data_IF_449014030667
#
_entry.id   IF_449014030667
#
_cell.length_a   1.000
_cell.length_b   1.000
_cell.length_c   1.000
_cell.angle_alpha   90.00
_cell.angle_beta   90.00
_cell.angle_gamma   90.00
#
_symmetry.space_group_name_H-M   'P 1'
#
loop_
_entity.id
_entity.type
_entity.pdbx_description
1 polymer ?
#
# COMPACT_ATOMS: atom_id res chain seq x y z
N UNK A 1 7.98 0.02 -16.25
CA UNK A 1 8.74 1.19 -16.01
C UNK A 1 9.57 0.99 -14.69
N UNK A 2 10.77 1.52 -14.83
CA UNK A 2 11.73 1.10 -13.79
C UNK A 2 11.61 2.30 -12.88
N UNK A 3 10.58 2.63 -11.98
CA UNK A 3 10.89 3.43 -10.94
C UNK A 3 10.86 2.97 -9.46
N UNK A 4 12.44 3.34 -8.94
CA UNK A 4 12.75 3.31 -7.47
C UNK A 4 12.07 3.71 -6.60
N UNK A 5 11.11 2.66 -5.57
CA UNK A 5 10.78 3.50 -3.98
C UNK A 5 12.37 3.54 -3.49
N UNK A 6 12.20 4.68 -2.80
CA UNK A 6 12.99 5.10 -1.68
C UNK A 6 12.62 5.01 -0.42
N UNK A 7 12.78 4.12 0.33
CA UNK A 7 13.33 3.77 1.80
C UNK A 7 14.00 4.15 2.85
N UNK A 8 14.15 5.56 3.08
CA UNK A 8 14.55 6.29 4.15
C UNK A 8 13.84 5.77 5.80
N UNK A 9 14.84 5.81 7.02
CA UNK A 9 14.68 5.88 7.99
C UNK A 9 13.33 5.73 8.06
N UNK A 10 12.44 5.26 8.75
CA UNK A 10 11.50 5.72 10.12
C UNK A 10 10.13 5.46 8.83
N UNK A 11 10.21 4.68 7.73
CA UNK A 11 8.87 4.24 7.23
C UNK A 11 8.74 2.65 7.30
N UNK A 12 7.82 2.22 6.76
CA UNK A 12 7.04 1.13 6.92
C UNK A 12 7.59 0.15 5.28
N UNK A 13 8.55 -0.75 5.42
CA UNK A 13 8.92 -1.51 4.11
C UNK A 13 8.66 -2.68 4.47
N UNK A 14 7.62 -3.53 3.77
CA UNK A 14 7.59 -4.67 4.07
C UNK A 14 7.06 -5.26 2.49
N UNK A 15 7.15 -6.60 2.27
CA UNK A 15 6.51 -7.32 1.77
C UNK A 15 5.22 -8.26 1.88
N UNK A 16 4.64 -9.10 1.34
CA UNK A 16 3.91 -9.96 2.13
C UNK A 16 3.51 -10.67 0.46
N UNK A 17 3.29 -12.72 1.05
CA UNK A 17 3.30 -12.85 0.15
C UNK A 17 2.05 -14.05 0.21
N UNK A 18 1.18 -13.92 -0.52
CA UNK A 18 -0.13 -14.64 -0.40
C UNK A 18 -0.21 -15.70 -1.29
N UNK A 19 -1.02 -16.76 -1.52
CA UNK A 19 -1.47 -17.69 -2.13
C UNK A 19 -2.92 -17.41 -2.66
N UNK A 20 -3.34 -16.79 -2.84
CA UNK A 20 -4.65 -16.32 -3.63
C UNK A 20 -5.75 -17.44 -4.22
N UNK A 21 -7.07 -17.57 -3.59
CA UNK A 21 -7.77 -18.70 -4.08
C UNK A 21 -9.12 -18.17 -5.21
N UNK A 22 -8.52 -16.83 -6.38
CA UNK A 22 -9.53 -16.68 -6.87
C UNK A 22 -9.14 -16.15 -7.59
N UNK A 23 -9.58 -16.17 -9.18
CA UNK A 23 -9.33 -16.50 -10.88
C UNK A 23 -8.62 -15.17 -10.73
N UNK A 24 -7.66 -15.24 -12.16
CA UNK A 24 -6.63 -14.16 -12.38
C UNK A 24 -7.67 -12.72 -12.84
N UNK A 25 -8.64 -13.36 -13.06
CA UNK A 25 -9.54 -11.77 -13.84
C UNK A 25 -9.46 -10.69 -12.33
N UNK A 26 -9.32 -11.56 -11.09
CA UNK A 26 -9.38 -10.63 -9.89
C UNK A 26 -7.89 -9.91 -9.29
N UNK A 27 -6.98 -10.68 -9.85
CA UNK A 27 -5.50 -9.97 -10.04
C UNK A 27 -5.70 -8.25 -9.73
N UNK A 28 -5.98 -7.82 -10.80
CA UNK A 28 -5.75 -6.15 -10.67
C UNK A 28 -6.90 -5.78 -9.97
N UNK A 29 -7.59 -6.27 -8.61
CA UNK A 29 -8.50 -5.85 -7.89
C UNK A 29 -7.43 -6.20 -6.53
N UNK A 30 -6.15 -6.34 -6.69
CA UNK A 30 -5.50 -6.84 -5.39
C UNK A 30 -4.69 -5.36 -5.25
N UNK A 31 -3.76 -4.58 -6.14
CA UNK A 31 -3.28 -3.75 -5.72
C UNK A 31 -4.31 -2.51 -5.02
N UNK A 32 -5.58 -2.21 -5.24
CA UNK A 32 -6.46 -1.47 -5.13
C UNK A 32 -7.56 -1.82 -3.31
N UNK A 33 -7.22 -3.21 -3.68
CA UNK A 33 -7.92 -3.44 -2.40
C UNK A 33 -6.52 -3.33 -0.88
N UNK A 34 -5.54 -3.67 -1.55
CA UNK A 34 -4.74 -3.30 -0.27
C UNK A 34 -4.30 -1.83 0.01
N UNK A 35 -4.02 -1.00 -1.06
CA UNK A 35 -3.95 0.59 -0.84
C UNK A 35 -5.89 0.68 -0.36
N UNK A 36 -6.73 0.44 -0.35
CA UNK A 36 -8.06 0.42 1.04
C UNK A 36 -7.47 -0.15 2.06
N UNK A 37 -7.12 -1.16 2.20
CA UNK A 37 -6.62 -1.80 3.47
C UNK A 37 -5.85 -0.66 4.40
N UNK A 38 -4.55 0.06 3.54
CA UNK A 38 -3.68 0.44 4.22
C UNK A 38 -4.33 2.15 4.55
N UNK A 39 -5.27 2.44 3.87
CA UNK A 39 -6.32 4.02 3.97
C UNK A 39 -7.54 3.11 5.47
N UNK A 40 -7.81 2.83 5.70
CA UNK A 40 -8.61 2.12 6.64
C UNK A 40 -7.56 1.63 7.59
N UNK A 41 -6.74 1.28 7.91
CA UNK A 41 -5.77 1.26 8.79
C UNK A 41 -4.97 2.20 9.57
N UNK A 42 -4.74 3.18 8.72
CA UNK A 42 -4.07 5.01 9.05
C UNK A 42 -5.14 5.50 9.85
N UNK A 43 -6.89 5.93 8.96
CA UNK A 43 -7.80 6.19 9.67
C UNK A 43 -8.37 5.63 10.82
N UNK A 44 -8.46 4.29 10.98
CA UNK A 44 -8.54 4.18 12.65
C UNK A 44 -7.59 4.05 13.42
N UNK A 45 -6.61 3.41 13.45
CA UNK A 45 -5.15 3.85 14.24
C UNK A 45 -4.84 5.39 13.98
N UNK A 46 -4.70 6.36 13.60
CA UNK A 46 -3.80 7.72 14.11
C UNK A 46 -4.78 8.51 13.59
N UNK A 47 -6.22 8.63 12.59
CA UNK A 47 -7.20 9.77 13.04
C UNK A 47 -6.85 10.21 11.65
N UNK A 48 -6.14 10.04 10.67
CA UNK A 48 -5.65 10.98 9.72
C UNK A 48 -6.44 10.04 8.28
N UNK A 49 -7.41 11.37 7.72
CA UNK A 49 -7.87 11.36 6.31
C UNK A 49 -7.06 10.69 5.36
N UNK A 50 -6.56 9.77 4.81
CA UNK A 50 -6.32 9.45 3.59
C UNK A 50 -7.00 9.14 2.16
N UNK A 51 -6.82 9.94 0.96
CA UNK A 51 -7.55 9.47 -0.42
C UNK A 51 -6.76 7.93 -1.09
N UNK A 52 -7.77 7.49 -1.57
CA UNK A 52 -6.78 6.65 -2.92
C UNK A 52 -6.66 7.28 -4.05
N UNK A 53 -5.22 7.36 -4.58
CA UNK A 53 -4.91 7.84 -5.72
C UNK A 53 -4.87 6.34 -6.57
N UNK A 54 -5.59 6.23 -7.38
CA UNK A 54 -5.82 4.75 -8.36
C UNK A 54 -5.20 4.80 -8.97
N UNK A 55 -4.43 3.64 -9.32
CA UNK A 55 -4.84 2.40 -8.83
C UNK A 55 -4.22 2.16 -7.55
N UNK A 56 -3.54 2.54 -6.76
CA UNK A 56 -2.28 1.66 -5.90
C UNK A 56 -1.54 2.37 -4.61
N UNK A 57 -1.95 3.81 -5.18
CA UNK A 57 -1.44 5.05 -4.31
C UNK A 57 -2.54 5.75 -3.01
N UNK A 58 -1.72 5.79 -1.90
CA UNK A 58 -2.58 6.36 -0.71
C UNK A 58 -1.87 8.16 -0.60
N UNK A 59 -2.82 9.00 -0.36
CA UNK A 59 -2.33 10.23 -0.37
C UNK A 59 -2.83 10.97 1.17
N UNK A 60 -1.94 11.63 1.34
CA UNK A 60 -2.72 12.43 2.41
C UNK A 60 -2.53 14.27 1.92
N UNK A 61 -3.46 14.73 1.89
CA UNK A 61 -3.46 16.28 1.16
C UNK A 61 -3.33 16.12 -0.22
N UNK A 62 -3.03 15.45 -0.73
CA UNK A 62 -2.57 15.05 -2.11
C UNK A 62 -1.59 15.04 -2.28
N UNK A 63 -0.69 14.69 -1.55
CA UNK A 63 0.63 14.18 -1.83
C UNK A 63 0.98 12.61 -1.18
N UNK A 64 1.78 12.03 -1.47
CA UNK A 64 1.79 10.60 -1.35
C UNK A 64 2.67 10.36 -0.28
N UNK A 65 1.83 9.27 0.44
CA UNK A 65 2.14 8.60 1.65
C UNK A 65 2.23 7.11 1.82
N UNK A 66 1.75 6.55 0.91
CA UNK A 66 1.83 5.25 0.65
C UNK A 66 1.85 4.54 -0.88
N UNK A 67 2.09 3.42 -1.01
CA UNK A 67 2.53 2.48 -2.58
C UNK A 67 2.54 1.50 -2.47
N UNK A 68 1.54 0.46 -3.57
CA UNK A 68 1.54 -0.52 -3.62
C UNK A 68 1.77 -1.21 -4.85
N UNK A 69 3.00 -2.47 -4.85
CA UNK A 69 3.24 -3.23 -6.36
C UNK A 69 3.45 -4.22 -5.76
N UNK A 70 2.31 -4.99 -6.95
CA UNK A 70 2.10 -6.70 -6.94
C UNK A 70 3.17 -7.14 -8.41
N UNK A 71 3.86 -8.17 -7.61
CA UNK A 71 4.22 -9.37 -8.53
C UNK A 71 3.75 -10.74 -8.16
N UNK A 72 3.15 -10.87 -9.93
CA UNK A 72 2.41 -12.68 -9.41
C UNK A 72 3.53 -13.79 -10.27
N UNK A 73 3.32 -14.65 -9.48
CA UNK A 73 3.61 -15.85 -10.33
C UNK A 73 2.71 -16.42 -11.02
N UNK A 74 2.86 -17.11 -11.76
CA UNK A 74 1.74 -17.74 -12.56
C UNK A 74 2.39 -19.24 -13.29
N UNK A 75 1.28 -19.93 -13.17
CA UNK A 75 1.81 -21.66 -13.47
C UNK A 75 0.42 -22.02 -14.09
N UNK A 76 0.19 -22.81 -15.68
CA UNK A 76 -0.56 -22.82 -16.27
C UNK A 76 -1.90 -21.92 -16.14
N UNK A 77 -1.69 -20.52 -16.25
CA UNK A 77 -2.92 -19.99 -16.54
C UNK A 77 -3.10 -19.42 -15.08
N UNK A 78 -2.64 -19.63 -13.91
CA UNK A 78 -3.31 -20.11 -12.52
C UNK A 78 -1.84 -19.47 -12.10
N UNK A 79 -2.85 -18.58 -10.86
CA UNK A 79 -1.65 -17.59 -9.93
C UNK A 79 -1.09 -18.77 -8.82
N UNK A 80 -0.06 -18.71 -8.92
CA UNK A 80 0.79 -19.69 -8.06
C UNK A 80 0.77 -18.68 -6.37
N UNK A 81 1.34 -17.85 -6.66
CA UNK A 81 0.95 -16.63 -5.69
C UNK A 81 1.29 -15.16 -5.90
N UNK A 82 1.15 -13.98 -5.24
CA UNK A 82 1.76 -13.26 -5.33
C UNK A 82 2.51 -12.19 -4.38
N UNK A 83 3.15 -11.57 -4.44
CA UNK A 83 4.05 -10.37 -3.72
C UNK A 83 3.48 -9.41 -3.69
N UNK A 84 2.94 -9.12 -2.49
CA UNK A 84 2.36 -7.42 -2.20
C UNK A 84 3.28 -6.49 -1.77
N UNK A 85 4.41 -6.00 -2.45
CA UNK A 85 5.73 -5.00 -1.78
C UNK A 85 4.75 -3.37 -1.44
N UNK A 86 4.35 -3.23 -0.07
CA UNK A 86 4.06 -2.08 0.58
C UNK A 86 4.90 -1.18 1.38
N UNK A 87 4.59 0.20 0.79
CA UNK A 87 5.91 1.11 1.32
C UNK A 87 4.40 2.05 1.83
N UNK A 88 5.04 2.47 3.25
CA UNK A 88 4.57 3.57 4.11
C UNK A 88 5.30 4.70 4.31
N UNK A 89 5.19 5.51 4.27
CA UNK A 89 6.08 7.38 4.60
C UNK A 89 5.22 7.17 6.17
N UNK A 90 5.63 6.28 6.91
CA UNK A 90 5.26 6.74 8.97
C UNK A 90 6.00 7.44 9.13
N UNK A 91 6.61 7.81 9.24
CA UNK A 91 8.13 8.71 10.31
C UNK A 91 9.20 9.17 9.31
N UNK A 92 8.82 9.55 7.99
CA UNK A 92 10.41 10.00 7.29
C UNK A 92 10.43 11.33 7.53
N UNK A 93 11.76 12.01 6.78
CA UNK A 93 11.66 13.09 6.52
C UNK A 93 11.23 13.83 5.30
N UNK A 94 9.51 14.17 5.11
CA UNK A 94 9.46 14.43 3.73
C UNK A 94 10.21 15.48 2.58
N UNK A 95 10.31 16.42 3.50
CA UNK A 95 11.93 17.44 2.67
C UNK A 95 12.84 16.59 2.01
N UNK A 96 13.57 15.74 2.78
CA UNK A 96 15.10 15.28 2.08
C UNK A 96 14.43 14.04 0.88
N UNK A 97 13.59 13.40 1.60
CA UNK A 97 12.73 12.51 0.34
C UNK A 97 12.49 13.46 -0.79
N UNK A 98 11.52 14.70 -0.30
CA UNK A 98 11.30 15.08 -1.87
C UNK A 98 12.55 15.89 -2.62
N UNK A 99 13.54 16.33 -2.00
CA UNK A 99 14.90 16.48 -2.75
C UNK A 99 14.96 15.50 -3.74
N UNK A 100 15.64 14.28 -3.21
CA UNK A 100 16.04 12.97 -3.93
C UNK A 100 15.12 12.13 -5.11
N UNK A 101 13.88 13.30 -5.31
CA UNK A 101 12.85 11.97 -5.99
C UNK A 101 12.26 13.44 -6.95
N UNK A 102 12.14 14.35 -6.14
CA UNK A 102 11.43 15.56 -7.19
C UNK A 102 11.10 16.03 -8.76
N UNK A 103 12.49 15.39 -9.63
CA UNK A 103 12.44 15.16 -10.62
C UNK A 103 12.33 14.03 -11.28
N UNK A 104 11.52 12.82 -10.43
CA UNK A 104 10.94 12.19 -11.05
C UNK A 104 9.80 12.04 -11.87
N UNK A 105 9.76 11.36 -13.20
CA UNK A 105 8.15 11.56 -13.66
C UNK A 105 7.25 11.32 -12.84
N UNK A 106 5.62 11.65 -13.06
CA UNK A 106 4.60 11.46 -12.07
C UNK A 106 4.77 12.01 -10.74
N UNK A 107 5.88 12.81 -9.99
CA UNK A 107 5.94 12.94 -9.13
C UNK A 107 4.98 14.35 -8.56
N UNK A 108 3.94 13.74 -7.42
CA UNK A 108 3.23 14.99 -6.91
C UNK A 108 3.11 15.25 -5.48
N UNK A 109 4.34 14.94 -4.75
CA UNK A 109 4.59 15.26 -3.31
C UNK A 109 4.71 14.66 -2.75
N UNK A 110 5.49 14.36 -1.37
CA UNK A 110 5.56 13.45 -0.45
C UNK A 110 4.88 13.80 1.05
N UNK A 111 4.26 12.81 1.88
CA UNK A 111 3.66 13.24 3.08
C UNK A 111 4.14 12.32 3.97
N UNK A 112 4.40 12.64 4.92
CA UNK A 112 4.73 11.30 6.42
C UNK A 112 3.21 11.51 7.20
N UNK A 113 3.33 10.31 7.84
CA UNK A 113 1.91 10.01 8.88
C UNK A 113 1.59 10.58 10.07
N UNK A 114 3.25 11.06 10.85
CA UNK A 114 3.65 11.13 11.96
C UNK A 114 4.96 12.12 12.34
N UNK A 115 4.76 12.67 12.73
CA UNK A 115 6.39 13.86 13.05
C UNK A 115 6.80 13.50 14.16
N UNK A 116 6.48 12.84 15.50
CA UNK A 116 7.94 12.52 16.23
C UNK A 116 6.55 11.47 17.49
N UNK A 117 7.53 10.39 18.10
CA UNK A 117 6.76 9.88 19.12
C UNK A 117 5.72 9.11 18.75
N UNK A 118 5.58 8.41 17.69
CA UNK A 118 4.75 6.59 18.00
C UNK A 118 4.82 5.73 17.79
N UNK A 119 4.25 4.70 17.59
CA UNK A 119 4.99 3.05 17.79
C UNK A 119 3.89 2.86 16.16
N UNK A 120 4.84 2.03 15.16
CA UNK A 120 4.09 1.62 13.71
C UNK A 120 3.61 0.53 14.18
N UNK A 121 3.52 -0.32 15.40
CA UNK A 121 3.03 -1.22 15.36
C UNK A 121 1.19 -1.66 15.33
N UNK A 122 0.76 -0.73 15.73
CA UNK A 122 -0.52 -0.47 15.84
C UNK A 122 -0.89 -0.28 14.29
N UNK A 123 -0.57 0.55 13.48
CA UNK A 123 -0.85 0.61 12.30
C UNK A 123 -0.57 -0.74 11.66
N UNK A 124 0.78 -1.36 11.80
CA UNK A 124 1.18 -2.87 11.27
C UNK A 124 0.02 -3.97 11.43
N UNK A 125 -0.27 -4.24 12.55
CA UNK A 125 -1.33 -4.49 12.72
C UNK A 125 -2.35 -4.43 12.58
N UNK A 126 -3.25 -3.39 12.82
CA UNK A 126 -4.40 -2.80 11.96
C UNK A 126 -4.29 -3.15 10.34
N UNK A 127 -3.21 -3.03 9.64
CA UNK A 127 -3.00 -3.08 8.24
C UNK A 127 -3.14 -4.56 7.90
N UNK A 128 -2.72 -5.61 8.60
CA UNK A 128 -2.89 -6.74 8.28
C UNK A 128 -3.76 -7.47 8.25
N UNK A 129 -4.64 -6.69 9.54
CA UNK A 129 -5.85 -7.14 9.88
C UNK A 129 -7.09 -7.27 8.42
N UNK A 130 -7.12 -5.51 8.09
CA UNK A 130 -7.89 -4.98 7.05
C UNK A 130 -7.63 -5.30 5.76
N UNK A 131 -5.98 -5.97 5.25
CA UNK A 131 -5.88 -6.63 4.15
C UNK A 131 -5.96 -8.09 4.13
N UNK A 132 -6.22 -8.92 5.18
CA UNK A 132 -7.14 -10.09 5.29
C UNK A 132 -8.59 -10.00 4.80
N UNK A 133 -9.13 -8.67 6.02
CA UNK A 133 -10.70 -8.91 5.57
C UNK A 133 -11.43 -8.21 3.94
N UNK A 134 -10.06 -7.53 3.27
CA UNK A 134 -10.17 -7.11 1.73
C UNK A 134 -9.75 -8.64 0.81
N UNK A 135 -9.04 -9.03 1.30
CA UNK A 135 -8.57 -9.96 0.27
C UNK A 135 -9.76 -11.33 0.88
N UNK A 136 -10.50 -11.91 1.68
CA UNK A 136 -11.44 -12.29 2.02
C UNK A 136 -12.73 -12.16 1.04
N UNK A 137 -13.16 -10.43 0.83
CA UNK A 137 -14.05 -10.04 0.06
C UNK A 137 -13.90 -10.90 -1.46
N UNK A 138 -12.54 -10.51 -1.77
CA UNK A 138 -12.29 -10.96 -3.21
C UNK A 138 -12.05 -12.73 -3.35
N UNK A 139 -11.65 -13.50 -2.31
CA UNK A 139 -11.99 -14.80 -2.55
C UNK A 139 -13.33 -15.00 -2.54
N UNK A 140 -14.22 -14.68 -1.90
CA UNK A 140 -15.57 -14.80 -1.32
C UNK A 140 -16.44 -14.85 -2.89
N UNK A 141 -15.94 -13.87 -3.82
CA UNK A 141 -16.83 -13.38 -5.38
C UNK A 141 -17.72 -12.49 -4.72
N UNK A 142 -18.13 -12.15 -3.19
CA UNK A 142 -18.91 -11.13 -3.03
C UNK A 142 -18.63 -9.88 -3.37
N UNK A 143 -18.15 -9.61 -4.30
CA UNK A 143 -17.72 -8.28 -4.45
C UNK A 143 -19.56 -7.34 -5.24
N UNK A 144 -19.95 -6.75 -4.50
CA UNK A 144 -21.23 -5.92 -4.53
C UNK A 144 -21.17 -5.23 -5.88
N UNK A 145 -21.27 -5.34 -7.12
CA UNK A 145 -21.54 -4.33 -7.79
C UNK A 145 -22.33 -3.42 -7.86
#
# INVERSE_FOLDING_TARGET
>A
MNRKWKSPVGGIWMSIIIHPKFDITYATLVPIATSLAICIAIEKTLKINTKLKWPNDVTVKGKKVAGVLINASMISNQIENMVLGIGINFKINPDELKNSIKKTPNFYGVATLVKKNQSMSPLVKQFLYELENVLQLINSGQIKK
#
